data_IF_290803064321
#
_entry.id   IF_290803064321
#
_cell.length_a   1.000
_cell.length_b   1.000
_cell.length_c   1.000
_cell.angle_alpha   90.00
_cell.angle_beta   90.00
_cell.angle_gamma   90.00
#
_symmetry.space_group_name_H-M   'P 1'
#
loop_
_entity.id
_entity.type
_entity.pdbx_description
1 polymer ?
#
# COMPACT_ATOMS: atom_id res chain seq x y z
N UNK A 1 7.90 -18.05 8.12
CA UNK A 1 7.99 -16.36 7.55
C UNK A 1 6.93 -16.03 6.56
N UNK A 2 6.51 -14.99 7.14
CA UNK A 2 4.64 -13.86 6.67
C UNK A 2 5.65 -13.05 5.51
N UNK A 3 5.13 -13.14 4.57
CA UNK A 3 5.49 -12.17 3.43
C UNK A 3 4.35 -11.27 3.00
N UNK A 4 4.06 -10.14 3.04
CA UNK A 4 2.96 -9.07 2.77
C UNK A 4 3.33 -8.28 1.44
N UNK A 5 2.65 -8.49 0.73
CA UNK A 5 2.51 -7.23 -0.61
C UNK A 5 1.69 -6.06 -0.30
N UNK A 6 1.37 -5.30 -0.32
CA UNK A 6 0.61 -4.32 -0.35
C UNK A 6 0.62 -3.00 -1.48
N UNK A 7 -0.59 -2.73 -1.95
CA UNK A 7 -0.55 -1.74 -2.60
C UNK A 7 -1.08 -0.30 -1.77
N UNK A 8 -0.51 0.76 -2.46
CA UNK A 8 -0.48 1.69 -1.52
C UNK A 8 -1.80 3.32 -2.28
N UNK A 9 -3.07 3.41 -1.71
CA UNK A 9 -4.20 3.89 -2.23
C UNK A 9 -3.91 5.43 -1.17
N UNK A 10 -4.46 6.25 -1.48
CA UNK A 10 -4.89 7.29 -0.77
C UNK A 10 -5.86 7.27 1.02
N UNK A 11 -5.80 5.98 1.14
CA UNK A 11 -6.44 5.83 2.69
C UNK A 11 -5.19 4.62 3.26
N UNK A 12 -5.04 4.93 4.45
CA UNK A 12 -3.90 4.02 5.11
C UNK A 12 -4.94 3.07 5.81
N UNK A 13 -6.13 3.10 6.28
CA UNK A 13 -7.05 2.43 7.00
C UNK A 13 -6.92 0.54 6.56
N UNK A 14 -7.05 0.44 5.20
CA UNK A 14 -6.85 -1.05 4.49
C UNK A 14 -5.46 -1.43 4.66
N UNK A 15 -4.90 -1.07 4.50
CA UNK A 15 -3.50 -1.00 4.73
C UNK A 15 -3.05 -1.40 6.35
N UNK A 16 -3.36 -0.85 7.33
CA UNK A 16 -3.19 -1.01 8.53
C UNK A 16 -4.22 -2.26 8.69
N UNK A 17 -5.77 -2.65 8.58
CA UNK A 17 -6.56 -3.71 8.89
C UNK A 17 -5.63 -5.08 8.31
N UNK A 18 -5.12 -4.98 7.47
CA UNK A 18 -4.21 -6.18 6.14
C UNK A 18 -3.48 -6.55 6.98
N UNK A 19 -2.39 -5.68 7.62
CA UNK A 19 -1.12 -5.54 8.48
C UNK A 19 -1.37 -6.36 9.72
N UNK A 20 -2.37 -5.56 10.27
CA UNK A 20 -2.56 -6.37 11.74
C UNK A 20 -3.37 -7.89 11.64
N UNK A 21 -3.90 -8.17 10.72
CA UNK A 21 -4.95 -9.57 10.78
C UNK A 21 -3.71 -10.82 10.10
N UNK A 22 -2.13 -9.93 8.80
CA UNK A 22 -1.79 -10.72 8.55
C UNK A 22 -0.14 -11.11 9.26
N UNK A 23 -0.23 -10.23 10.55
CA UNK A 23 0.90 -9.74 10.97
C UNK A 23 2.59 -10.56 10.51
N UNK A 24 2.74 -9.82 9.22
CA UNK A 24 3.90 -10.32 8.42
C UNK A 24 5.02 -9.78 8.91
N UNK A 25 6.15 -10.57 8.73
CA UNK A 25 7.23 -10.50 9.19
C UNK A 25 8.28 -9.76 8.39
N UNK A 26 7.56 -9.36 6.85
CA UNK A 26 8.18 -8.75 5.56
C UNK A 26 6.56 -8.35 4.61
N UNK A 27 7.03 -7.00 4.69
CA UNK A 27 6.00 -6.15 3.74
C UNK A 27 6.58 -5.27 3.04
N UNK A 28 6.22 -5.89 1.20
CA UNK A 28 6.32 -4.90 0.34
C UNK A 28 5.24 -3.83 0.21
N UNK A 29 5.81 -2.70 0.19
CA UNK A 29 4.58 -1.11 -0.32
C UNK A 29 4.61 -1.09 -1.91
N UNK A 30 4.01 -1.39 -2.28
CA UNK A 30 3.51 -0.78 -3.94
C UNK A 30 3.47 0.41 -3.95
N UNK A 31 4.02 1.45 -4.20
CA UNK A 31 3.49 2.92 -4.51
C UNK A 31 3.90 4.31 -5.36
N UNK A 32 2.81 5.03 -5.75
CA UNK A 32 3.02 5.80 -6.72
C UNK A 32 4.45 7.03 -6.47
N UNK A 33 5.26 6.97 -7.75
CA UNK A 33 6.11 7.85 -7.31
C UNK A 33 5.61 9.40 -6.75
N UNK A 34 5.98 10.18 -5.58
CA UNK A 34 5.86 11.27 -5.15
C UNK A 34 4.91 11.13 -4.18
N UNK A 35 4.35 12.41 -3.59
CA UNK A 35 3.54 12.84 -2.25
C UNK A 35 2.02 12.58 -2.75
N UNK A 36 1.22 12.62 -1.51
CA UNK A 36 -0.13 12.91 -2.02
C UNK A 36 -0.24 14.13 -2.31
N UNK A 37 -1.28 14.87 -3.21
CA UNK A 37 -2.45 13.60 -3.73
C UNK A 37 -2.04 13.32 -5.02
N UNK A 38 -1.00 13.65 -5.49
CA UNK A 38 -0.18 13.18 -6.65
C UNK A 38 0.15 11.77 -6.93
N UNK A 39 1.03 11.25 -5.53
CA UNK A 39 1.57 9.93 -5.86
C UNK A 39 1.04 9.30 -3.95
N UNK A 40 2.07 8.28 -3.80
CA UNK A 40 1.72 7.55 -2.22
C UNK A 40 3.05 7.04 -1.79
N UNK A 41 4.10 7.28 -2.34
CA UNK A 41 5.28 6.91 -1.73
C UNK A 41 5.48 7.21 -0.29
N UNK A 42 5.47 8.92 -0.31
CA UNK A 42 5.48 9.78 1.31
C UNK A 42 4.67 8.26 2.31
N UNK A 43 3.58 8.15 2.07
CA UNK A 43 2.65 7.54 2.83
C UNK A 43 3.71 6.41 3.65
N UNK A 44 4.17 5.77 3.12
CA UNK A 44 5.18 4.95 3.39
C UNK A 44 5.90 4.91 4.94
N UNK A 45 6.71 5.91 4.27
CA UNK A 45 7.82 6.42 5.54
C UNK A 45 8.40 7.43 5.32
N UNK A 46 7.52 8.49 5.12
CA UNK A 46 7.36 10.13 4.59
C UNK A 46 7.30 10.84 6.00
N UNK A 47 7.48 12.59 5.75
CA UNK A 47 8.16 13.02 7.16
C UNK A 47 6.28 13.49 7.24
N UNK A 48 6.30 13.98 8.35
CA UNK A 48 5.61 14.89 9.11
C UNK A 48 4.03 14.08 9.04
N UNK A 49 2.81 14.50 8.33
CA UNK A 49 1.61 13.49 8.53
C UNK A 49 0.91 13.30 6.72
N UNK A 50 1.78 12.22 6.15
CA UNK A 50 1.58 11.90 4.93
C UNK A 50 0.03 11.28 4.84
N UNK A 51 -0.10 10.42 6.01
CA UNK A 51 -1.28 9.34 5.90
C UNK A 51 -2.93 10.72 6.13
N UNK A 52 -2.58 12.03 6.29
CA UNK A 52 -3.91 12.92 7.28
C UNK A 52 -5.15 12.36 6.30
N UNK A 53 -6.03 12.98 6.10
CA UNK A 53 -7.58 12.82 5.47
C UNK A 53 -7.42 14.64 5.14
N UNK A 54 -6.55 14.52 3.91
CA UNK A 54 -6.69 15.81 3.24
C UNK A 54 -7.99 16.75 2.80
N UNK A 55 -9.34 15.96 2.73
CA UNK A 55 -10.42 16.16 2.02
C UNK A 55 -11.07 17.44 2.65
N UNK A 56 -11.68 17.79 1.93
CA UNK A 56 -12.40 19.07 2.62
C UNK A 56 -13.38 19.27 2.07
N UNK A 57 -15.13 19.95 2.86
CA UNK A 57 -15.85 20.35 2.25
C UNK A 57 -15.71 21.91 2.33
N UNK A 58 -16.92 22.69 1.33
CA UNK A 58 -17.61 24.10 2.09
C UNK A 58 -18.49 23.78 2.96
N UNK A 59 -18.59 24.39 4.16
CA UNK A 59 -19.75 24.75 5.04
C UNK A 59 -20.81 24.99 4.47
N UNK A 60 -21.66 24.06 4.18
CA UNK A 60 -23.24 25.29 3.19
C UNK A 60 -23.85 25.68 4.31
N UNK A 61 -23.57 25.92 5.86
CA UNK A 61 -24.11 27.20 6.44
C UNK A 61 -23.59 28.79 6.23
N UNK A 62 -22.10 28.50 6.59
CA UNK A 62 -21.30 29.61 6.08
C UNK A 62 -20.50 30.15 5.36
N UNK A 63 -20.27 29.03 4.22
CA UNK A 63 -18.87 29.30 3.63
C UNK A 63 -17.65 28.50 3.37
N UNK A 64 -17.31 28.58 4.97
CA UNK A 64 -16.05 28.28 5.55
C UNK A 64 -15.48 27.00 4.98
N UNK A 65 -14.25 26.77 4.77
CA UNK A 65 -13.63 25.36 4.16
C UNK A 65 -13.54 24.46 5.57
N UNK A 66 -14.05 23.09 5.79
CA UNK A 66 -13.90 21.98 7.00
C UNK A 66 -13.54 21.20 6.58
N UNK A 67 -12.60 20.43 6.90
CA UNK A 67 -12.17 19.18 7.06
C UNK A 67 -12.67 18.24 6.79
N UNK A 68 -12.86 16.97 6.09
CA UNK A 68 -13.72 16.03 5.88
C UNK A 68 -12.94 14.46 6.95
N UNK A 69 -11.96 14.77 7.38
CA UNK A 69 -11.21 13.84 8.38
C UNK A 69 -10.02 14.50 9.13
N UNK A 70 -9.36 13.48 9.70
CA UNK A 70 -8.60 14.68 11.01
C UNK A 70 -7.20 14.32 9.60
N UNK A 71 -6.48 15.89 9.19
CA UNK A 71 -5.48 16.13 8.56
C UNK A 71 -4.34 15.79 9.57
N UNK A 72 -4.50 15.66 10.36
CA UNK A 72 -2.93 14.75 10.98
C UNK A 72 -3.08 12.99 10.65
N UNK A 73 -2.03 12.37 10.33
CA UNK A 73 -1.76 10.65 10.19
C UNK A 73 -0.09 10.68 9.94
N UNK A 74 0.08 10.23 10.94
CA UNK A 74 2.01 9.82 10.48
C UNK A 74 1.85 8.33 9.20
N UNK A 75 2.90 8.11 8.72
CA UNK A 75 3.25 7.61 7.74
C UNK A 75 3.26 5.90 8.15
N UNK A 76 2.87 4.60 7.15
CA UNK A 76 2.40 3.44 7.46
C UNK A 76 3.32 2.89 8.59
N UNK A 77 4.53 3.21 7.74
CA UNK A 77 5.83 2.72 8.86
C UNK A 77 5.86 2.90 10.34
N UNK A 78 5.82 4.22 10.77
CA UNK A 78 5.33 5.02 12.03
C UNK A 78 4.01 3.93 12.72
N UNK A 79 2.86 4.23 12.45
CA UNK A 79 1.61 3.70 12.47
C UNK A 79 1.59 2.10 13.11
N UNK A 80 2.25 1.45 12.16
CA UNK A 80 2.67 0.04 11.87
C UNK A 80 3.95 -0.07 12.91
N UNK A 81 4.27 0.37 13.58
CA UNK A 81 5.79 0.44 14.27
C UNK A 81 6.41 -0.50 13.44
N UNK A 82 6.53 -0.55 12.33
CA UNK A 82 7.53 -1.34 11.18
C UNK A 82 9.18 -0.98 11.34
N UNK A 83 9.82 -2.60 11.41
CA UNK A 83 11.51 -2.07 12.02
C UNK A 83 12.20 -1.77 10.03
N UNK A 84 12.78 -1.09 10.50
CA UNK A 84 13.52 -0.59 9.16
C UNK A 84 14.02 -1.36 8.06
N UNK A 85 14.06 -2.55 8.76
CA UNK A 85 15.20 -3.73 7.74
C UNK A 85 13.40 -4.64 7.54
N UNK A 86 12.04 -4.66 7.79
CA UNK A 86 11.16 -5.28 7.69
C UNK A 86 10.19 -4.75 6.39
N UNK A 87 10.64 -4.49 5.38
CA UNK A 87 10.23 -3.75 4.46
C UNK A 87 10.38 -2.90 3.47
N UNK A 88 10.04 -3.24 1.87
CA UNK A 88 10.51 -2.13 1.29
C UNK A 88 9.67 -1.95 0.17
N UNK A 89 10.46 -0.41 -0.20
CA UNK A 89 9.22 0.25 -1.26
C UNK A 89 9.51 -0.25 -2.83
N UNK A 90 8.58 -0.49 -3.38
CA UNK A 90 8.49 -0.69 -4.96
C UNK A 90 7.64 0.52 -5.35
N UNK A 91 8.47 1.28 -6.12
CA UNK A 91 7.94 2.54 -6.03
C UNK A 91 8.10 2.76 -8.10
N UNK A 92 6.48 2.82 -8.64
CA UNK A 92 5.60 2.85 -9.88
C UNK A 92 6.11 4.15 -9.96
N UNK A 93 6.70 4.52 -11.54
CA UNK A 93 6.19 5.75 -12.02
C UNK A 93 5.09 6.12 -12.75
N UNK A 94 4.66 5.31 -13.44
CA UNK A 94 3.04 4.86 -14.03
C UNK A 94 2.39 3.96 -13.62
N UNK A 95 1.65 4.59 -12.14
CA UNK A 95 0.50 3.45 -11.28
C UNK A 95 -0.49 2.97 -12.41
N UNK A 96 -0.70 3.77 -13.76
CA UNK A 96 -1.76 3.47 -14.50
C UNK A 96 -1.55 2.39 -15.67
N UNK A 97 0.14 2.39 -15.90
CA UNK A 97 0.54 1.29 -16.69
C UNK A 97 0.38 0.05 -15.83
N UNK A 98 -0.35 -1.07 -16.87
CA UNK A 98 -0.06 -1.90 -16.78
C UNK A 98 1.01 -3.40 -16.42
N UNK A 99 1.57 -2.76 -17.53
CA UNK A 99 3.18 -3.52 -17.65
C UNK A 99 3.91 -3.40 -16.38
N UNK A 100 4.17 -1.95 -16.00
CA UNK A 100 4.89 -1.39 -15.33
C UNK A 100 4.32 -2.35 -13.75
N UNK A 101 3.18 -2.62 -13.68
CA UNK A 101 2.70 -2.66 -12.53
C UNK A 101 2.95 -4.17 -12.27
N UNK A 102 3.25 -4.76 -13.47
CA UNK A 102 2.72 -6.17 -13.62
C UNK A 102 4.67 -6.65 -13.61
N UNK A 103 5.26 -5.98 -13.73
CA UNK A 103 6.99 -6.15 -14.00
C UNK A 103 6.85 -5.89 -12.34
N UNK A 104 6.68 -5.32 -11.38
CA UNK A 104 6.84 -4.96 -10.44
C UNK A 104 6.38 -5.96 -9.13
N UNK A 105 5.13 -6.78 -9.84
CA UNK A 105 4.89 -7.69 -8.98
C UNK A 105 5.39 -9.15 -9.13
N UNK A 106 6.14 -8.77 -10.78
CA UNK A 106 7.01 -9.95 -10.86
C UNK A 106 7.88 -10.44 -10.05
N UNK A 107 8.71 -9.46 -10.01
CA UNK A 107 10.30 -8.72 -9.40
C UNK A 107 10.02 -8.96 -8.15
N UNK A 108 8.96 -8.79 -7.32
CA UNK A 108 8.54 -9.03 -5.84
C UNK A 108 8.47 -10.32 -5.45
N UNK A 109 7.80 -11.21 -6.82
CA UNK A 109 7.46 -12.69 -6.53
C UNK A 109 9.25 -13.52 -6.60
N UNK A 110 9.45 -13.03 -7.13
CA UNK A 110 10.93 -13.47 -7.81
C UNK A 110 11.98 -13.36 -6.63
N UNK A 111 12.03 -11.98 -6.27
CA UNK A 111 12.96 -11.92 -4.25
C UNK A 111 12.44 -12.73 -3.14
N UNK A 112 10.93 -12.67 -3.33
CA UNK A 112 10.48 -13.68 -2.24
C UNK A 112 10.92 -14.85 -2.57
N UNK A 113 10.94 -15.32 -3.29
CA UNK A 113 11.33 -16.80 -3.92
C UNK A 113 12.66 -17.13 -3.71
N UNK A 114 13.23 -16.13 -4.05
CA UNK A 114 14.88 -16.28 -4.06
C UNK A 114 15.46 -15.76 -2.40
N UNK A 115 14.75 -14.56 -1.63
CA UNK A 115 15.49 -14.43 -0.59
C UNK A 115 14.93 -15.25 0.46
N UNK A 116 13.39 -16.10 0.72
CA UNK A 116 13.13 -16.09 1.59
C UNK A 116 12.24 -17.67 1.77
N UNK A 117 12.23 -18.14 2.61
CA UNK A 117 11.55 -19.38 2.49
C UNK A 117 10.31 -19.31 3.45
N UNK A 118 8.40 -18.48 2.68
CA UNK A 118 7.52 -17.44 3.21
C UNK A 118 6.81 -19.08 3.36
N UNK A 119 6.34 -19.43 4.30
CA UNK A 119 5.23 -20.04 4.88
C UNK A 119 3.91 -19.43 4.51
N UNK A 120 3.35 -18.58 4.19
CA UNK A 120 2.48 -17.76 3.44
C UNK A 120 3.21 -16.27 3.27
N UNK A 121 2.30 -16.48 1.73
CA UNK A 121 2.65 -14.83 1.36
C UNK A 121 0.87 -14.60 0.80
N UNK A 122 0.70 -13.17 1.01
CA UNK A 122 -0.44 -12.52 0.58
C UNK A 122 -0.37 -11.00 -0.08
N UNK A 123 -1.38 -11.03 -0.61
CA UNK A 123 -1.32 -9.76 -1.67
C UNK A 123 -2.67 -8.88 -1.05
N UNK A 124 -2.60 -7.79 -0.30
CA UNK A 124 -3.72 -6.86 0.01
C UNK A 124 -3.53 -5.77 -1.37
N UNK A 125 -4.95 -5.76 -1.65
CA UNK A 125 -4.82 -5.18 -2.86
C UNK A 125 -5.85 -4.18 -3.14
N UNK A 126 -6.48 -3.63 -2.33
CA UNK A 126 -8.08 -2.67 -1.57
C UNK A 126 -7.58 -1.51 -1.88
N UNK A 127 -6.26 -1.00 -1.60
CA UNK A 127 -5.69 0.36 -2.02
C UNK A 127 -5.21 0.59 -3.08
N UNK A 128 -5.00 1.68 -3.92
CA UNK A 128 -4.29 2.06 -5.07
C UNK A 128 -5.03 2.30 -6.18
N UNK A 129 -4.33 2.74 -7.31
CA UNK A 129 -5.30 2.83 -9.00
C UNK A 129 -6.00 1.06 -9.13
N UNK A 130 -6.98 1.50 -10.33
CA UNK A 130 -7.21 0.00 -10.18
C UNK A 130 -6.61 -0.99 -11.38
N UNK A 131 -5.59 -0.27 -12.05
CA UNK A 131 -4.23 -0.93 -12.44
C UNK A 131 -3.74 -1.86 -12.04
N UNK A 132 -3.29 -0.87 -10.19
CA UNK A 132 -2.70 -1.58 -9.16
C UNK A 132 -3.14 -2.86 -8.93
N UNK A 133 -4.54 -2.73 -8.97
CA UNK A 133 -5.39 -3.90 -8.05
C UNK A 133 -5.72 -4.96 -9.57
N UNK A 134 -5.46 -4.49 -10.72
CA UNK A 134 -5.55 -5.22 -11.57
C UNK A 134 -3.97 -6.60 -12.13
N UNK A 135 -2.97 -5.58 -11.32
CA UNK A 135 -1.47 -6.29 -11.65
C UNK A 135 -1.20 -7.27 -10.51
N UNK A 136 -1.55 -6.61 -9.08
CA UNK A 136 -1.89 -7.51 -8.57
C UNK A 136 -2.58 -8.98 -8.46
N UNK A 137 -3.80 -8.73 -8.84
CA UNK A 137 -4.76 -10.12 -9.40
C UNK A 137 -4.14 -10.86 -10.36
N UNK A 138 -3.20 -10.35 -11.06
CA UNK A 138 -2.72 -11.27 -12.57
C UNK A 138 -1.76 -11.86 -11.50
N UNK A 139 -0.76 -11.52 -10.87
CA UNK A 139 -0.17 -12.08 -9.86
C UNK A 139 -0.70 -13.23 -9.00
N UNK A 140 -1.62 -13.36 -8.57
CA UNK A 140 -2.20 -13.97 -7.48
C UNK A 140 -2.89 -15.37 -8.35
N UNK A 141 -3.37 -14.86 -9.61
CA UNK A 141 -3.86 -15.75 -10.41
C UNK A 141 -3.04 -16.77 -11.54
N UNK A 142 -1.78 -16.56 -11.31
CA UNK A 142 -0.15 -17.03 -12.14
C UNK A 142 0.51 -17.70 -10.83
N UNK A 143 0.41 -17.31 -9.66
CA UNK A 143 0.96 -17.80 -8.71
C UNK A 143 -0.05 -17.89 -7.54
N UNK A 144 -0.88 -19.43 -7.23
CA UNK A 144 -1.86 -19.45 -6.97
C UNK A 144 -1.42 -20.15 -5.13
N UNK A 145 -0.13 -19.75 -5.25
CA UNK A 145 0.44 -20.04 -3.59
C UNK A 145 0.51 -18.54 -3.16
N UNK A 146 0.19 -17.71 -3.83
CA UNK A 146 -0.05 -15.99 -2.87
C UNK A 146 -1.96 -15.95 -2.35
N UNK A 147 -2.04 -15.63 -1.29
CA UNK A 147 -3.43 -15.34 -0.94
C UNK A 147 -3.81 -14.06 -1.42
N UNK A 148 -4.91 -13.96 -2.31
CA UNK A 148 -5.45 -12.77 -2.29
C UNK A 148 -6.57 -12.12 -1.01
N UNK A 149 -5.91 -11.15 -0.37
CA UNK A 149 -6.36 -11.13 0.66
C UNK A 149 -7.21 -10.04 0.21
N UNK A 150 -8.85 -10.16 0.62
CA UNK A 150 -9.83 -9.53 0.96
C UNK A 150 -9.81 -9.41 1.90
N UNK A 151 -10.15 -7.42 2.93
CA UNK A 151 -10.22 -7.16 4.10
C UNK A 151 -11.71 -7.48 4.22
N UNK A 152 -11.95 -8.45 5.99
CA UNK A 152 -12.87 -9.08 6.42
C UNK A 152 -13.40 -7.79 7.71
#
# INVERSE_FOLDING_TARGET
MRVLVVTVGGSPAPIISAYKEFEPDFTYFVCSKGNPPSGTEGMVDGEGDPCGDRRTKVCPHCGGIVPLGDPKGKCLVEQLQIPKDAYKKVILNDPDDLQEVYDAMLGIHKEVSERFRPDRKAICYTGGTKTMTAGAVLLGIRYPDWELAIER
#
